data_IF_003766120673
#
_entry.id   IF_003766120673
#
_cell.length_a   1.000
_cell.length_b   1.000
_cell.length_c   1.000
_cell.angle_alpha   90.00
_cell.angle_beta   90.00
_cell.angle_gamma   90.00
#
_symmetry.space_group_name_H-M   'P 1'
#
loop_
_entity.id
_entity.type
_entity.pdbx_description
1 polymer ?
#
# COMPACT_ATOMS: atom_id res chain seq x y z
N UNK A 1 -2.95 -57.58 -33.84
CA UNK A 1 -2.19 -56.71 -32.97
C UNK A 1 -1.79 -55.42 -33.54
N UNK A 2 -2.60 -54.53 -33.23
CA UNK A 2 -2.51 -52.95 -33.81
C UNK A 2 -1.97 -51.76 -32.45
N UNK A 3 -1.08 -51.20 -32.17
CA UNK A 3 -0.22 -50.59 -31.71
C UNK A 3 -1.09 -49.23 -31.42
N UNK A 4 -1.28 -49.04 -30.19
CA UNK A 4 -0.85 -47.75 -29.71
C UNK A 4 -1.06 -46.64 -29.90
N UNK A 5 -1.89 -45.31 -29.76
CA UNK A 5 -1.54 -44.21 -28.88
C UNK A 5 -2.93 -43.53 -28.05
N UNK A 6 -2.56 -43.81 -26.84
CA UNK A 6 -3.35 -42.69 -26.35
C UNK A 6 -2.08 -41.52 -25.59
N UNK A 7 -3.09 -40.28 -26.66
CA UNK A 7 -2.94 -39.15 -26.82
C UNK A 7 -3.19 -38.56 -25.57
N UNK A 8 -1.74 -38.07 -24.67
CA UNK A 8 -1.72 -37.24 -23.34
C UNK A 8 -2.09 -35.61 -24.02
N UNK A 9 -3.30 -35.51 -23.98
CA UNK A 9 -2.88 -33.99 -24.09
C UNK A 9 -2.35 -33.21 -22.49
N UNK A 10 -1.20 -32.91 -22.17
CA UNK A 10 -0.82 -31.97 -21.67
C UNK A 10 -1.42 -30.41 -22.32
N UNK A 11 -2.59 -30.02 -21.56
CA UNK A 11 -3.08 -28.84 -21.36
C UNK A 11 -1.89 -27.88 -20.38
N UNK A 12 -0.98 -27.44 -21.12
CA UNK A 12 -0.80 -26.30 -19.98
C UNK A 12 -1.24 -25.28 -19.29
N UNK A 13 -1.67 -25.35 -18.51
CA UNK A 13 -2.04 -24.15 -18.02
C UNK A 13 -1.28 -23.06 -17.27
N UNK A 14 -0.65 -22.99 -18.56
CA UNK A 14 -0.15 -21.50 -18.47
C UNK A 14 -0.75 -20.29 -17.70
N UNK A 15 -0.81 -20.55 -16.32
CA UNK A 15 -1.96 -19.79 -15.89
C UNK A 15 -1.31 -18.31 -16.02
N UNK A 16 -1.90 -17.65 -16.88
CA UNK A 16 -1.92 -16.22 -17.09
C UNK A 16 -1.66 -15.61 -14.84
N UNK A 17 -0.77 -15.65 -14.91
CA UNK A 17 -0.52 -14.84 -13.76
C UNK A 17 -0.75 -13.30 -13.52
N UNK A 18 -1.52 -12.87 -14.07
CA UNK A 18 -1.81 -10.88 -14.22
C UNK A 18 -1.65 -10.87 -12.67
N UNK A 19 -1.11 -11.69 -11.95
CA UNK A 19 -1.20 -11.22 -10.44
C UNK A 19 -0.16 -9.71 -10.22
N UNK A 20 -1.33 -8.60 -10.01
CA UNK A 20 0.25 -7.56 -10.24
C UNK A 20 0.88 -7.34 -8.83
N UNK A 21 2.29 -7.24 -9.40
CA UNK A 21 3.46 -7.29 -8.30
C UNK A 21 3.52 -6.20 -7.42
N UNK A 22 2.94 -4.82 -7.48
CA UNK A 22 2.79 -3.55 -6.88
C UNK A 22 1.06 -3.85 -5.83
N UNK A 23 1.33 -2.93 -4.91
CA UNK A 23 -0.02 -2.95 -4.44
C UNK A 23 -1.75 -2.53 -5.51
N UNK A 24 -2.40 -2.22 -4.91
CA UNK A 24 -3.42 -1.69 -5.34
C UNK A 24 -3.89 -1.88 -6.92
N UNK A 25 -3.49 -3.11 -6.98
CA UNK A 25 -3.54 -3.91 -9.01
C UNK A 25 -2.55 -2.94 -9.83
N UNK A 26 -1.44 -2.61 -8.57
CA UNK A 26 -0.23 -1.76 -9.80
C UNK A 26 0.50 -2.54 -10.33
N UNK A 27 1.86 -2.42 -11.37
CA UNK A 27 3.17 -3.28 -11.29
C UNK A 27 3.98 -1.81 -10.89
N UNK A 28 5.14 -2.85 -10.66
CA UNK A 28 6.19 -1.88 -10.46
C UNK A 28 7.05 -1.58 -11.94
N UNK A 29 7.41 -0.55 -12.29
CA UNK A 29 8.13 -0.03 -13.13
C UNK A 29 6.94 -0.04 -14.50
N UNK A 30 6.14 -0.19 -14.47
CA UNK A 30 4.82 0.13 -14.97
C UNK A 30 4.99 2.17 -15.63
N UNK A 31 4.39 2.33 -16.16
CA UNK A 31 4.53 3.57 -16.85
C UNK A 31 3.43 4.89 -16.66
N UNK A 32 3.88 6.11 -16.10
CA UNK A 32 2.44 6.87 -15.48
C UNK A 32 1.06 6.89 -16.30
N UNK A 33 1.75 6.64 -17.56
CA UNK A 33 0.37 6.42 -18.75
C UNK A 33 -0.38 5.02 -18.62
N UNK A 34 0.79 4.29 -18.48
CA UNK A 34 -0.17 2.89 -18.43
C UNK A 34 -1.18 2.80 -16.78
N UNK A 35 -1.70 3.67 -16.07
CA UNK A 35 -2.73 3.68 -14.95
C UNK A 35 -3.33 4.30 -15.12
N UNK A 36 -4.57 3.36 -15.62
CA UNK A 36 -5.73 4.16 -15.65
C UNK A 36 -6.71 5.11 -15.01
N UNK A 37 -6.62 5.54 -13.83
CA UNK A 37 -6.90 5.91 -12.88
C UNK A 37 -5.81 7.51 -12.58
N UNK A 38 -5.03 7.69 -13.56
CA UNK A 38 -3.73 8.38 -12.83
C UNK A 38 -4.50 10.13 -13.40
N UNK A 39 -5.28 10.09 -14.27
CA UNK A 39 -6.43 11.01 -14.27
C UNK A 39 -7.26 12.24 -12.85
N UNK A 40 -7.47 10.95 -12.48
CA UNK A 40 -8.05 11.47 -11.03
C UNK A 40 -6.96 11.81 -9.91
N UNK A 41 -5.71 11.81 -10.46
CA UNK A 41 -4.41 12.56 -8.93
C UNK A 41 -4.32 14.18 -10.11
N UNK A 42 -3.48 14.87 -8.64
CA UNK A 42 -3.05 15.93 -8.92
C UNK A 42 -1.21 15.54 -8.95
N UNK A 43 -1.05 15.87 -10.25
CA UNK A 43 0.14 15.41 -10.81
C UNK A 43 1.02 16.54 -10.56
N UNK A 44 2.43 16.09 -9.60
CA UNK A 44 3.55 17.16 -10.22
C UNK A 44 4.94 16.50 -10.33
N UNK A 45 5.79 17.51 -11.02
CA UNK A 45 6.74 17.40 -11.41
C UNK A 45 8.05 17.76 -9.84
N UNK A 46 8.63 16.97 -9.03
CA UNK A 46 9.46 17.36 -7.97
C UNK A 46 10.68 16.44 -8.34
N UNK A 47 11.72 17.38 -8.99
CA UNK A 47 12.81 17.13 -9.11
C UNK A 47 13.30 15.97 -10.66
N UNK A 48 13.55 14.68 -10.62
CA UNK A 48 14.11 13.83 -11.26
C UNK A 48 12.29 12.67 -10.94
N UNK A 49 11.70 13.28 -10.25
CA UNK A 49 10.44 12.41 -9.38
C UNK A 49 9.43 13.18 -10.26
N UNK A 50 7.92 12.48 -10.68
CA UNK A 50 6.63 12.57 -10.86
C UNK A 50 5.84 12.09 -9.43
N UNK A 51 5.15 12.62 -9.04
CA UNK A 51 4.54 12.72 -7.50
C UNK A 51 2.52 13.15 -8.08
N UNK A 52 2.10 11.85 -8.18
CA UNK A 52 0.41 11.86 -8.33
C UNK A 52 -0.09 11.80 -6.77
N UNK A 53 -0.23 12.20 -6.54
CA UNK A 53 -1.17 12.72 -5.16
C UNK A 53 -2.58 12.29 -5.29
N UNK A 54 -3.29 11.98 -4.82
CA UNK A 54 -4.91 11.45 -4.76
C UNK A 54 -5.44 11.34 -2.96
N UNK A 55 -6.76 11.67 -3.02
CA UNK A 55 -7.60 11.69 -2.08
C UNK A 55 -7.69 10.18 -1.68
N UNK A 56 -8.85 9.84 -0.94
CA UNK A 56 -9.36 8.68 -0.51
C UNK A 56 -10.64 8.01 -1.44
N UNK A 57 -9.88 7.49 -2.71
CA UNK A 57 -10.83 6.71 -3.35
C UNK A 57 -10.44 5.54 -4.13
N UNK A 58 -11.49 4.62 -4.93
CA UNK A 58 -10.65 3.81 -5.63
C UNK A 58 -9.33 4.06 -6.68
N UNK A 59 -8.33 3.05 -6.59
CA UNK A 59 -8.40 1.65 -5.77
C UNK A 59 -7.52 1.53 -4.72
N UNK A 60 -7.57 2.70 -4.02
CA UNK A 60 -6.50 2.52 -2.39
C UNK A 60 -7.80 2.14 -1.35
N UNK A 61 -7.30 1.55 -0.25
CA UNK A 61 -7.50 1.46 1.28
C UNK A 61 -8.60 2.17 1.68
N UNK A 62 -10.05 2.07 1.58
CA UNK A 62 -11.15 3.14 2.38
C UNK A 62 -10.92 3.83 3.46
N UNK A 63 -10.25 3.24 4.36
CA UNK A 63 -9.15 3.91 5.43
C UNK A 63 -8.35 4.91 5.32
N UNK A 64 -7.44 4.95 4.04
CA UNK A 64 -6.42 6.20 3.65
C UNK A 64 -7.12 7.34 3.75
N UNK A 65 -6.20 8.51 3.80
CA UNK A 65 -6.52 9.89 3.69
C UNK A 65 -6.15 10.13 2.56
N UNK A 66 -4.65 9.74 1.81
CA UNK A 66 -4.06 10.51 1.21
C UNK A 66 -3.03 9.04 0.27
N UNK A 67 -3.20 9.24 -1.10
CA UNK A 67 -2.39 8.09 -1.53
C UNK A 67 -1.44 9.03 -2.85
N UNK A 68 0.07 8.64 -2.83
CA UNK A 68 0.68 8.90 -3.77
C UNK A 68 1.35 7.69 -4.31
N UNK A 69 1.25 8.02 -6.30
CA UNK A 69 2.24 7.05 -7.09
C UNK A 69 3.84 8.32 -7.40
N UNK A 70 4.64 7.44 -6.97
CA UNK A 70 5.72 7.95 -7.04
C UNK A 70 6.44 7.37 -8.50
N UNK A 71 6.65 8.28 -9.53
CA UNK A 71 7.28 7.50 -10.82
C UNK A 71 9.01 8.13 -10.71
N UNK A 72 9.96 7.54 -10.97
CA UNK A 72 11.65 7.53 -11.45
C UNK A 72 11.60 7.26 -12.64
N UNK A 73 11.74 8.26 -13.48
CA UNK A 73 12.21 8.02 -15.02
C UNK A 73 11.21 7.97 -15.98
N UNK A 74 9.88 8.41 -15.44
CA UNK A 74 8.66 7.68 -15.80
C UNK A 74 7.86 6.49 -15.41
N UNK A 75 8.84 5.58 -14.24
CA UNK A 75 8.40 4.25 -14.25
C UNK A 75 7.85 4.19 -12.59
N UNK A 76 6.63 3.46 -12.50
CA UNK A 76 6.70 3.32 -10.91
C UNK A 76 7.57 2.64 -10.20
N UNK A 77 7.87 3.94 -8.81
CA UNK A 77 9.12 2.88 -8.40
C UNK A 77 8.58 2.98 -6.48
N UNK A 78 7.16 3.74 -6.18
CA UNK A 78 7.33 4.24 -4.79
C UNK A 78 5.12 4.27 -4.75
N UNK A 79 4.91 3.44 -3.82
CA UNK A 79 3.65 3.86 -3.45
C UNK A 79 3.46 4.39 -1.93
N UNK A 80 2.48 5.51 -1.72
CA UNK A 80 2.54 6.14 -0.06
C UNK A 80 1.46 6.03 0.05
N UNK A 81 0.92 5.66 1.44
CA UNK A 81 -0.54 5.70 1.80
C UNK A 81 -0.58 5.94 2.94
N UNK A 82 -0.81 7.42 3.03
CA UNK A 82 -1.02 7.98 4.47
C UNK A 82 -2.43 7.81 5.22
N UNK A 83 -2.57 7.15 6.58
CA UNK A 83 -3.39 7.51 7.20
C UNK A 83 -3.78 8.59 8.15
N UNK A 84 -4.99 9.32 8.50
CA UNK A 84 -4.90 10.28 9.29
C UNK A 84 -6.15 9.97 10.70
N UNK A 85 -5.76 10.24 11.69
CA UNK A 85 -6.80 10.08 12.91
C UNK A 85 -7.62 11.16 13.03
N UNK A 86 -8.36 11.97 12.00
CA UNK A 86 -9.69 12.81 12.04
C UNK A 86 -10.52 12.35 12.34
N UNK A 87 -11.59 12.89 12.66
CA UNK A 87 -13.58 12.56 12.83
C UNK A 87 -14.23 13.22 11.21
N UNK A 88 -13.83 14.33 10.92
CA UNK A 88 -14.12 14.69 9.47
C UNK A 88 -12.99 15.37 8.79
N UNK A 89 -13.26 14.88 7.78
CA UNK A 89 -12.25 15.77 6.15
C UNK A 89 -12.88 17.15 6.33
N UNK A 90 -13.69 17.52 6.79
CA UNK A 90 -14.30 19.09 6.34
C UNK A 90 -13.37 20.53 8.06
N UNK A 91 -13.84 19.13 8.61
CA UNK A 91 -13.55 20.38 9.96
C UNK A 91 -12.39 19.34 11.19
N UNK A 92 -11.50 19.36 10.92
CA UNK A 92 -10.46 17.89 11.42
C UNK A 92 -9.92 18.37 12.62
N UNK A 93 -10.92 17.60 13.80
CA UNK A 93 -10.29 17.62 15.16
C UNK A 93 -9.69 16.09 15.15
N UNK A 94 -8.28 16.05 15.96
CA UNK A 94 -7.54 14.68 16.15
C UNK A 94 -8.28 13.64 17.23
N UNK A 95 -8.46 12.28 16.61
CA UNK A 95 -9.25 11.40 17.20
C UNK A 95 -8.09 10.23 17.32
N UNK A 96 -7.51 10.07 18.35
CA UNK A 96 -6.83 8.89 18.61
C UNK A 96 -7.28 7.22 18.28
N UNK A 97 -8.82 7.23 18.53
CA UNK A 97 -9.61 5.81 18.41
C UNK A 97 -9.83 5.61 17.15
N UNK A 98 -10.61 6.56 16.48
CA UNK A 98 -9.96 6.73 14.93
C UNK A 98 -8.90 5.87 14.13
N UNK A 99 -7.63 6.86 14.66
CA UNK A 99 -6.68 6.47 14.09
C UNK A 99 -6.34 5.03 14.46
N UNK A 100 -6.74 4.29 15.71
CA UNK A 100 -6.78 2.82 15.98
C UNK A 100 -7.01 2.05 14.99
N UNK A 101 -8.36 2.33 14.83
CA UNK A 101 -9.13 1.54 13.96
C UNK A 101 -8.85 1.37 12.28
N UNK A 102 -8.29 2.64 11.87
CA UNK A 102 -7.69 2.76 10.36
C UNK A 102 -6.11 2.38 10.59
N UNK A 103 -5.13 2.11 11.84
CA UNK A 103 -4.24 1.78 11.81
C UNK A 103 -4.43 -0.01 11.56
N UNK A 104 -5.22 -0.56 12.32
CA UNK A 104 -5.41 -1.95 12.46
C UNK A 104 -6.36 -2.80 11.29
N UNK A 105 -6.83 -1.73 10.46
CA UNK A 105 -7.31 -1.76 9.23
C UNK A 105 -5.83 -2.16 7.79
N UNK A 106 -5.19 -1.20 8.51
CA UNK A 106 -4.17 -1.36 7.59
C UNK A 106 -3.01 -2.16 7.77
N UNK A 107 -2.96 -2.82 9.09
CA UNK A 107 -2.25 -3.83 9.36
C UNK A 107 -2.57 -4.96 8.92
N UNK A 108 -3.84 -5.28 8.79
CA UNK A 108 -4.42 -6.45 8.67
C UNK A 108 -4.65 -6.28 6.96
N UNK A 109 -4.65 -5.55 6.65
CA UNK A 109 -4.22 -5.51 4.62
C UNK A 109 -2.59 -5.93 4.67
N UNK A 110 -1.70 -5.43 5.31
CA UNK A 110 -0.26 -5.34 4.98
C UNK A 110 -0.25 -6.89 5.13
N UNK A 111 -0.91 -7.65 6.61
CA UNK A 111 -0.21 -9.23 6.69
C UNK A 111 -1.45 -10.15 5.97
N UNK A 112 -1.93 -9.88 5.17
CA UNK A 112 -2.70 -10.17 4.24
C UNK A 112 -1.73 -10.48 2.85
N UNK A 113 -0.90 -9.42 2.67
CA UNK A 113 0.42 -9.13 1.46
C UNK A 113 1.73 -9.81 2.43
N UNK A 114 1.74 -10.33 3.19
CA UNK A 114 2.42 -11.10 4.04
C UNK A 114 3.65 -10.53 4.58
N UNK A 115 3.07 -9.27 5.24
CA UNK A 115 3.73 -8.30 6.28
C UNK A 115 4.21 -9.11 7.36
N UNK A 116 5.31 -9.44 7.75
CA UNK A 116 5.59 -10.19 9.54
C UNK A 116 4.46 -9.88 10.39
N UNK A 117 3.94 -10.60 11.20
CA UNK A 117 3.30 -10.75 12.37
C UNK A 117 3.34 -10.17 13.32
N UNK A 118 5.04 -10.52 13.90
CA UNK A 118 5.31 -10.20 14.77
C UNK A 118 5.47 -8.46 14.85
N UNK A 119 6.35 -8.00 13.80
CA UNK A 119 6.37 -6.81 12.92
C UNK A 119 4.94 -5.60 13.49
N UNK A 120 4.00 -6.27 13.03
CA UNK A 120 2.88 -5.80 13.19
C UNK A 120 2.69 -5.86 14.49
N UNK A 121 2.16 -6.90 15.03
CA UNK A 121 1.93 -7.22 16.69
C UNK A 121 2.93 -5.77 17.69
N UNK A 122 4.30 -5.93 17.23
CA UNK A 122 5.09 -4.62 17.81
C UNK A 122 4.63 -3.25 17.70
N UNK A 123 3.92 -3.12 16.29
CA UNK A 123 3.12 -1.73 15.77
C UNK A 123 1.85 -1.92 16.53
N UNK A 124 1.17 -2.76 16.80
CA UNK A 124 -0.09 -2.75 17.45
C UNK A 124 -0.03 -2.64 19.05
N UNK A 125 1.45 -3.06 19.58
CA UNK A 125 1.06 -2.93 21.32
C UNK A 125 1.88 -1.72 21.48
N UNK A 126 2.59 -1.00 20.79
CA UNK A 126 2.97 0.26 20.77
C UNK A 126 2.01 1.47 20.49
N UNK A 127 0.78 1.11 19.93
CA UNK A 127 0.03 2.18 19.37
C UNK A 127 -1.55 1.82 20.22
N UNK A 128 -1.55 0.87 21.89
CA UNK A 128 -2.52 0.82 22.43
C UNK A 128 -2.94 2.28 23.48
N UNK A 129 -1.89 2.94 23.54
CA UNK A 129 -1.91 4.18 24.14
C UNK A 129 -1.13 5.33 23.16
N UNK A 130 -1.78 6.47 22.88
CA UNK A 130 -1.36 7.51 22.74
C UNK A 130 0.23 8.37 22.92
N UNK A 131 0.17 8.21 24.25
CA UNK A 131 1.63 8.62 24.45
C UNK A 131 2.81 7.57 24.59
N UNK A 132 2.62 6.06 23.82
CA UNK A 132 3.45 5.47 22.96
C UNK A 132 3.26 4.99 21.67
N UNK A 133 2.66 5.27 21.19
CA UNK A 133 2.62 5.52 19.93
C UNK A 133 2.88 6.54 19.14
N UNK A 134 3.95 7.14 18.83
CA UNK A 134 4.38 8.00 18.43
C UNK A 134 5.94 7.74 18.31
N UNK A 135 6.29 8.45 16.81
CA UNK A 135 7.76 8.00 16.13
C UNK A 135 7.88 6.09 16.30
N UNK A 136 7.15 5.25 15.64
CA UNK A 136 7.06 4.15 15.74
C UNK A 136 6.90 3.62 14.43
N UNK A 137 8.25 3.28 14.16
CA UNK A 137 8.66 2.84 12.77
C UNK A 137 9.37 1.47 12.55
N UNK A 138 8.40 1.07 11.72
CA UNK A 138 9.02 -0.39 11.32
C UNK A 138 9.16 -1.08 10.16
N UNK A 139 9.73 -2.22 9.37
CA UNK A 139 9.96 -2.58 7.95
C UNK A 139 9.64 -3.88 7.83
N UNK A 140 9.27 -4.49 6.76
CA UNK A 140 8.59 -5.91 6.43
C UNK A 140 8.35 -5.65 5.05
N UNK A 141 9.14 -7.03 4.51
CA UNK A 141 8.78 -7.06 3.43
C UNK A 141 7.38 -8.03 3.08
N UNK A 142 6.90 -8.03 1.71
CA UNK A 142 5.46 -8.40 1.45
C UNK A 142 5.54 -9.27 0.22
N UNK A 143 4.13 -9.53 -0.17
CA UNK A 143 3.87 -10.10 -1.68
C UNK A 143 4.42 -9.32 -2.35
N UNK A 144 4.47 -8.05 -2.10
CA UNK A 144 4.38 -6.87 -3.41
C UNK A 144 5.48 -6.13 -3.17
N UNK A 145 6.73 -5.95 -2.18
CA UNK A 145 7.89 -5.86 -2.50
C UNK A 145 8.21 -5.31 -0.51
N UNK A 146 8.96 -4.19 -0.46
CA UNK A 146 9.38 -3.68 1.19
C UNK A 146 8.21 -2.70 1.65
N UNK A 147 7.47 -3.16 2.24
CA UNK A 147 6.63 -1.94 3.10
C UNK A 147 7.11 -0.92 4.17
N UNK A 148 7.09 0.15 4.03
CA UNK A 148 7.77 0.99 5.66
C UNK A 148 6.66 1.43 6.60
N UNK A 149 6.56 1.42 7.27
CA UNK A 149 5.74 1.58 8.51
C UNK A 149 6.28 3.12 9.04
N UNK A 150 5.67 4.63 9.25
CA UNK A 150 5.61 5.58 10.13
C UNK A 150 5.00 6.11 10.40
N UNK A 151 5.12 6.37 12.08
CA UNK A 151 3.73 6.62 12.72
C UNK A 151 4.46 8.26 13.48
N UNK A 152 3.18 8.72 13.62
CA UNK A 152 3.81 10.17 14.79
C UNK A 152 2.73 10.79 14.77
N UNK A 153 2.62 11.22 16.05
CA UNK A 153 1.22 12.20 16.89
C UNK A 153 1.69 13.58 17.65
N UNK A 154 2.03 14.58 16.38
CA UNK A 154 1.46 16.14 17.11
C UNK A 154 0.91 16.77 15.82
N UNK A 155 -0.27 17.59 16.52
CA UNK A 155 -1.23 16.94 17.25
C UNK A 155 -1.73 15.88 16.80
N UNK A 156 -2.05 15.78 15.53
CA UNK A 156 -3.01 14.79 14.80
C UNK A 156 -2.09 13.40 14.60
N UNK A 157 -2.51 12.24 15.10
CA UNK A 157 -2.19 10.70 14.89
C UNK A 157 -2.22 10.62 13.07
N UNK A 158 -0.92 10.59 12.63
CA UNK A 158 -0.35 10.09 11.53
C UNK A 158 0.49 8.93 11.37
N UNK A 159 -0.15 7.66 10.19
CA UNK A 159 0.50 6.64 9.67
C UNK A 159 0.80 7.16 8.21
N UNK A 160 1.96 6.77 7.88
CA UNK A 160 2.50 6.50 6.31
C UNK A 160 2.95 5.27 6.26
N UNK A 161 2.52 4.67 5.14
CA UNK A 161 2.80 3.47 5.05
C UNK A 161 3.70 3.16 3.55
N UNK A 162 4.67 3.28 3.15
CA UNK A 162 5.86 3.31 2.23
C UNK A 162 6.14 1.98 1.88
N UNK A 163 5.59 1.74 0.21
CA UNK A 163 5.61 0.99 -0.54
C UNK A 163 6.50 1.00 -1.56
N UNK A 164 7.75 -0.16 -1.76
CA UNK A 164 8.81 0.00 -2.42
C UNK A 164 9.04 -1.63 -3.30
N UNK A 165 9.46 -1.00 -4.38
CA UNK A 165 10.47 -2.13 -5.26
C UNK A 165 11.67 -3.32 -4.38
N UNK A 166 11.71 -4.50 -4.09
CA UNK A 166 12.76 -4.84 -3.59
C UNK A 166 14.18 -5.02 -4.37
#
# INVERSE_FOLDING_TARGET
MKWIIAGFAALVLAGCDNASNAPFGLNWGQTIDSVNFIKGGDCKVNGGKTICTFDNQKPFNDWSYQNQLIFEGNNLTQVVTTLVGVEDYSLPKPNFDNFTGKLNSELSYLTSKGFNKETSKIISDKCQLESTCNKVGESSKTTTGMSNFWITINPTPIAIVTYTQE
#
